data_IF_185334260185
#
_entry.id   IF_185334260185
#
_cell.length_a   1.000
_cell.length_b   1.000
_cell.length_c   1.000
_cell.angle_alpha   90.00
_cell.angle_beta   90.00
_cell.angle_gamma   90.00
#
_symmetry.space_group_name_H-M   'P 1'
#
loop_
_entity.id
_entity.type
_entity.pdbx_description
1 polymer ?
#
# COMPACT_ATOMS: atom_id res chain seq x y z
N UNK A 1 13.29 9.36 4.03
CA UNK A 1 12.12 8.96 3.70
C UNK A 1 11.77 8.80 5.11
N UNK A 2 10.60 9.21 5.84
CA UNK A 2 10.44 9.42 6.75
C UNK A 2 9.02 8.81 7.50
N UNK A 3 8.73 7.26 7.89
CA UNK A 3 7.65 6.93 8.52
C UNK A 3 7.18 7.00 9.97
N UNK A 4 6.00 7.70 10.25
CA UNK A 4 5.15 7.10 11.34
C UNK A 4 4.38 6.37 11.49
N UNK A 5 3.77 5.67 12.78
CA UNK A 5 2.35 4.77 13.15
C UNK A 5 2.37 5.24 14.54
N UNK A 6 0.84 6.11 14.51
CA UNK A 6 0.14 5.88 16.15
C UNK A 6 -0.85 5.07 15.85
N UNK A 7 -0.73 4.08 16.81
CA UNK A 7 -2.42 3.30 16.74
C UNK A 7 -3.09 3.57 17.90
N UNK A 8 -4.50 3.97 18.63
CA UNK A 8 -4.77 3.59 19.44
C UNK A 8 -5.90 2.95 19.53
N UNK A 9 -5.90 1.24 19.85
CA UNK A 9 -7.45 0.61 19.82
C UNK A 9 -7.73 -0.61 20.98
N UNK A 10 -8.77 -0.18 21.71
CA UNK A 10 -9.01 -0.74 22.79
C UNK A 10 -8.30 -0.87 23.85
N UNK A 11 -7.77 0.14 23.80
CA UNK A 11 -6.45 0.36 25.65
C UNK A 11 -4.86 -0.28 24.84
N UNK A 12 -5.06 -0.69 24.02
CA UNK A 12 -3.04 -0.83 23.12
C UNK A 12 -2.52 0.07 22.27
N UNK A 13 -2.20 0.63 22.56
CA UNK A 13 -1.24 2.17 22.12
C UNK A 13 -0.02 1.45 21.23
N UNK A 14 0.19 1.72 20.18
CA UNK A 14 1.65 1.40 18.88
C UNK A 14 1.92 2.98 18.48
N UNK A 15 3.20 3.22 19.03
CA UNK A 15 3.94 4.16 18.54
C UNK A 15 5.30 3.39 18.01
N UNK A 16 5.63 4.22 16.50
CA UNK A 16 6.91 3.47 16.17
C UNK A 16 7.16 4.67 15.26
N UNK A 17 8.07 4.84 14.66
CA UNK A 17 9.07 5.52 13.80
C UNK A 17 9.99 4.81 13.28
N UNK A 18 9.72 5.45 11.58
CA UNK A 18 11.08 4.27 10.72
C UNK A 18 11.61 5.91 10.05
N UNK A 19 13.14 5.77 10.15
CA UNK A 19 14.04 6.81 9.40
C UNK A 19 14.79 6.09 8.57
N UNK A 20 14.44 6.46 7.30
CA UNK A 20 15.61 5.86 6.03
C UNK A 20 16.73 6.49 6.14
N UNK A 21 17.87 5.77 6.20
CA UNK A 21 19.17 6.90 5.81
C UNK A 21 19.49 6.80 4.69
N UNK A 22 19.93 7.85 4.26
CA UNK A 22 19.94 8.42 2.83
C UNK A 22 20.59 7.63 1.54
N UNK A 23 21.48 6.73 2.44
CA UNK A 23 22.14 5.47 1.32
C UNK A 23 21.24 4.28 1.01
N UNK A 24 19.60 4.31 1.74
CA UNK A 24 18.61 3.56 1.62
C UNK A 24 19.35 1.79 1.92
N UNK A 25 20.26 1.74 2.98
CA UNK A 25 20.39 0.60 3.40
C UNK A 25 20.84 -0.16 4.67
N UNK A 26 19.61 1.16 5.69
CA UNK A 26 19.54 1.29 6.92
C UNK A 26 18.21 2.10 7.06
N UNK A 27 17.51 1.63 8.49
CA UNK A 27 16.43 1.95 8.32
C UNK A 27 16.67 2.32 10.43
N UNK A 28 16.61 2.99 10.73
CA UNK A 28 16.72 3.69 12.22
C UNK A 28 15.33 3.62 13.11
N UNK A 29 15.13 2.30 13.84
CA UNK A 29 13.72 2.33 14.29
C UNK A 29 13.32 2.60 16.04
N UNK A 30 12.82 3.70 15.84
CA UNK A 30 12.26 3.71 17.31
C UNK A 30 10.56 3.22 17.36
N UNK A 31 10.44 2.65 18.69
CA UNK A 31 8.92 2.16 18.77
C UNK A 31 8.63 1.93 20.40
N UNK A 32 7.34 1.99 20.65
CA UNK A 32 6.44 1.34 22.06
C UNK A 32 5.25 0.81 21.69
N UNK A 33 5.47 -0.63 21.86
CA UNK A 33 4.07 -1.49 21.46
C UNK A 33 3.21 -1.91 23.04
N UNK A 34 2.30 -1.10 22.99
CA UNK A 34 1.44 -1.75 24.42
C UNK A 34 2.64 -1.44 25.91
N UNK A 35 2.67 -2.64 26.90
CA UNK A 35 3.63 -2.23 27.81
C UNK A 35 5.08 -3.19 27.45
N UNK A 36 5.24 -3.27 26.24
CA UNK A 36 6.82 -3.94 26.01
C UNK A 36 7.69 -2.87 26.10
N UNK A 37 9.04 -3.31 26.30
CA UNK A 37 10.31 -2.24 26.47
C UNK A 37 10.51 -1.37 25.27
N UNK A 38 10.36 -0.17 25.49
CA UNK A 38 10.84 0.46 24.01
C UNK A 38 11.77 0.02 23.55
N UNK A 39 11.98 -0.05 21.74
CA UNK A 39 12.28 -0.88 20.96
C UNK A 39 13.39 0.50 20.75
N UNK A 40 14.58 0.98 20.30
CA UNK A 40 15.61 1.75 19.62
C UNK A 40 16.41 0.99 18.73
N UNK A 41 16.34 0.42 17.24
CA UNK A 41 17.37 -0.48 16.74
C UNK A 41 17.82 -0.28 15.81
N UNK A 42 18.83 -0.64 14.94
CA UNK A 42 19.03 -0.20 13.23
C UNK A 42 19.23 -1.38 12.58
N UNK A 43 17.96 -1.41 11.98
CA UNK A 43 18.02 -2.35 10.74
C UNK A 43 18.48 -2.21 9.61
N UNK A 44 19.12 -3.39 9.23
CA UNK A 44 19.84 -3.41 7.65
C UNK A 44 18.90 -3.93 7.29
N UNK A 45 18.91 -3.54 6.17
CA UNK A 45 17.60 -3.38 4.90
C UNK A 45 18.41 -3.25 3.48
N UNK A 46 18.21 -4.31 2.80
CA UNK A 46 18.11 -4.78 1.16
C UNK A 46 17.58 -3.05 0.80
N UNK A 47 18.44 -2.86 -0.90
CA UNK A 47 17.63 -2.23 -1.73
C UNK A 47 16.42 -2.47 -1.75
N UNK A 48 15.75 -0.77 -1.89
CA UNK A 48 14.43 -1.41 -2.49
C UNK A 48 13.43 -1.60 -1.86
N UNK A 49 13.96 -1.62 0.29
CA UNK A 49 12.72 -2.29 1.11
C UNK A 49 11.81 -0.67 1.56
N UNK A 50 10.72 -0.71 1.58
CA UNK A 50 9.51 -0.35 1.51
C UNK A 50 8.41 -0.05 2.63
N UNK A 51 7.71 0.93 2.87
CA UNK A 51 6.86 0.50 4.13
C UNK A 51 5.66 -0.24 3.03
N UNK A 52 3.95 -0.41 3.98
CA UNK A 52 2.96 -0.88 3.06
C UNK A 52 2.81 -0.09 2.38
N UNK A 53 2.39 0.98 3.00
CA UNK A 53 1.36 2.43 2.11
C UNK A 53 3.13 2.71 0.65
N UNK A 54 3.93 2.86 0.82
CA UNK A 54 5.29 3.35 0.07
C UNK A 54 5.51 2.09 -0.82
N UNK A 55 5.09 1.12 -0.49
CA UNK A 55 4.93 -0.35 -1.45
C UNK A 55 3.90 -0.25 -2.69
N UNK A 56 2.79 0.22 -2.31
CA UNK A 56 2.09 0.57 -2.79
C UNK A 56 1.79 2.02 -3.38
N UNK A 57 2.28 2.84 -3.20
CA UNK A 57 3.04 3.77 -3.69
C UNK A 57 4.11 3.80 -4.78
N UNK A 58 4.84 2.83 -4.54
CA UNK A 58 5.96 2.41 -5.19
C UNK A 58 5.43 1.58 -6.89
N UNK A 59 4.12 0.96 -6.70
CA UNK A 59 3.36 0.57 -7.40
C UNK A 59 2.74 1.85 -9.30
N UNK A 60 3.20 2.84 -8.30
CA UNK A 60 2.57 4.16 -9.51
C UNK A 60 3.38 3.94 -10.39
N UNK A 61 5.06 3.69 -10.20
CA UNK A 61 6.06 3.68 -11.21
C UNK A 61 5.67 2.82 -12.00
N UNK A 62 5.91 1.53 -11.83
CA UNK A 62 5.85 0.83 -12.73
C UNK A 62 4.67 0.73 -13.84
N UNK A 63 5.23 0.44 -14.98
CA UNK A 63 4.65 0.22 -16.59
C UNK A 63 3.77 -1.10 -16.32
N UNK A 64 2.63 -0.57 -15.53
CA UNK A 64 1.44 -1.69 -15.41
C UNK A 64 0.45 -2.50 -17.19
N UNK A 65 0.73 -1.28 -18.05
CA UNK A 65 0.45 -1.40 -19.53
C UNK A 65 0.90 -3.04 -20.48
N UNK A 66 2.61 -3.52 -19.68
CA UNK A 66 3.60 -4.11 -20.23
C UNK A 66 3.23 -5.12 -19.47
N UNK A 67 2.59 -5.55 -17.96
CA UNK A 67 2.09 -6.75 -17.14
C UNK A 67 1.18 -7.48 -18.03
N UNK A 68 0.97 -9.13 -17.92
CA UNK A 68 0.19 -9.78 -18.10
C UNK A 68 -0.53 -10.09 -16.72
N UNK A 69 -2.16 -10.64 -17.42
CA UNK A 69 -2.83 -10.79 -15.98
C UNK A 69 -2.24 -12.57 -15.30
N UNK A 70 -1.97 -11.95 -13.97
CA UNK A 70 -0.68 -12.89 -13.02
C UNK A 70 0.51 -13.07 -13.25
N UNK A 71 1.14 -11.95 -13.85
CA UNK A 71 2.31 -11.08 -13.24
C UNK A 71 2.41 -10.90 -12.29
N UNK A 72 3.85 -11.11 -11.90
CA UNK A 72 4.46 -11.22 -10.38
C UNK A 72 5.47 -10.42 -9.87
N UNK A 73 5.43 -9.17 -8.73
CA UNK A 73 6.95 -8.47 -9.23
C UNK A 73 6.72 -8.29 -7.30
N UNK A 74 7.92 -8.77 -6.98
CA UNK A 74 8.28 -9.19 -5.26
C UNK A 74 9.01 -7.85 -5.05
N UNK A 75 8.48 -7.26 -3.69
CA UNK A 75 9.18 -5.98 -2.56
C UNK A 75 9.21 -6.65 -1.73
N UNK A 76 10.00 -5.74 -0.95
CA UNK A 76 10.71 -5.92 0.39
C UNK A 76 9.55 -5.12 0.97
N UNK A 77 9.32 -5.45 2.29
CA UNK A 77 8.80 -4.48 3.48
C UNK A 77 8.95 -4.43 4.46
N UNK A 78 8.69 -3.58 5.14
CA UNK A 78 9.43 -3.36 6.06
C UNK A 78 7.41 -3.33 7.13
N UNK A 79 7.34 -4.05 8.49
CA UNK A 79 6.47 -4.25 8.92
C UNK A 79 6.90 -4.62 10.35
N UNK A 80 5.96 -3.77 11.27
CA UNK A 80 6.97 -4.26 12.81
C UNK A 80 8.19 -4.39 13.00
N UNK A 81 8.96 -3.78 11.99
CA UNK A 81 10.43 -4.01 12.82
C UNK A 81 10.92 -5.22 11.93
N UNK A 82 10.28 -5.82 11.41
CA UNK A 82 10.72 -6.63 10.43
C UNK A 82 10.19 -6.66 9.26
N UNK A 83 11.36 -7.69 7.89
CA UNK A 83 11.30 -7.69 6.51
C UNK A 83 10.25 -9.01 6.04
N UNK A 84 9.39 -8.32 5.54
CA UNK A 84 8.44 -9.26 4.97
C UNK A 84 8.76 -8.95 3.45
N UNK A 85 8.73 -10.39 1.96
CA UNK A 85 8.55 -10.00 0.99
C UNK A 85 6.73 -10.19 0.80
N UNK A 86 6.38 -8.50 0.18
CA UNK A 86 4.87 -8.49 -0.32
C UNK A 86 5.26 -8.88 -1.81
N UNK A 87 4.26 -9.79 -2.44
CA UNK A 87 3.79 -10.56 -3.51
C UNK A 87 2.70 -9.01 -4.10
N UNK A 88 3.23 -8.60 -5.49
CA UNK A 88 1.90 -7.63 -6.16
C UNK A 88 2.04 -8.36 -7.43
N UNK A 89 0.44 -9.06 -7.41
CA UNK A 89 -0.14 -9.73 -8.41
C UNK A 89 -1.12 -8.73 -9.30
N UNK A 90 -0.46 -8.82 -10.96
CA UNK A 90 -1.82 -8.06 -11.69
C UNK A 90 -2.81 -9.20 -12.14
N UNK A 91 -4.07 -8.25 -11.50
CA UNK A 91 -5.01 -9.01 -11.93
C UNK A 91 -5.83 -8.59 -12.91
N UNK A 92 -5.14 -7.69 -13.83
CA UNK A 92 -6.06 -7.09 -15.41
C UNK A 92 -6.82 -5.59 -15.15
N UNK A 93 -7.84 -5.32 -15.75
CA UNK A 93 -7.99 -4.06 -15.87
C UNK A 93 -9.17 -3.75 -15.61
N UNK A 94 -10.08 -3.06 -14.92
CA UNK A 94 -11.69 -2.99 -14.62
C UNK A 94 -12.41 -1.51 -14.61
N UNK A 95 -12.99 -1.17 -14.45
CA UNK A 95 -14.05 -0.15 -14.21
C UNK A 95 -14.94 -0.19 -13.31
N UNK A 96 -14.11 0.83 -12.21
CA UNK A 96 -14.59 0.69 -10.58
C UNK A 96 -15.70 2.10 -10.67
N UNK A 97 -16.14 2.60 -9.43
CA UNK A 97 -17.48 3.04 -9.05
C UNK A 97 -16.12 4.22 -8.24
N UNK A 98 -16.21 5.32 -8.27
CA UNK A 98 -15.04 6.26 -7.73
C UNK A 98 -16.13 6.53 -6.37
N UNK A 99 -15.64 7.27 -5.19
CA UNK A 99 -16.13 7.63 -3.92
C UNK A 99 -17.76 8.39 -4.52
N UNK A 100 -17.94 9.14 -5.29
CA UNK A 100 -18.79 9.79 -5.71
C UNK A 100 -20.03 9.22 -6.92
N UNK A 101 -20.76 8.90 -6.65
CA UNK A 101 -21.65 8.04 -7.46
C UNK A 101 -21.68 8.39 -8.94
N UNK A 102 -21.49 9.81 -9.77
CA UNK A 102 -21.35 9.89 -10.57
C UNK A 102 -20.12 9.63 -11.28
N UNK A 103 -19.00 9.40 -10.90
CA UNK A 103 -17.69 8.61 -11.45
C UNK A 103 -17.34 7.13 -10.97
N UNK A 104 -17.02 7.44 -12.13
CA UNK A 104 -16.10 5.71 -12.54
C UNK A 104 -14.84 6.15 -13.10
N UNK A 105 -14.23 5.34 -12.66
CA UNK A 105 -12.56 5.02 -12.71
C UNK A 105 -12.05 3.57 -13.94
N UNK A 106 -11.54 4.19 -15.07
CA UNK A 106 -10.71 3.31 -15.43
C UNK A 106 -9.73 2.59 -14.66
N UNK A 107 -9.30 1.58 -14.16
CA UNK A 107 -8.15 0.62 -13.13
C UNK A 107 -7.59 -0.07 -13.50
N UNK A 108 -6.24 -0.83 -13.44
CA UNK A 108 -6.03 -1.79 -12.60
C UNK A 108 -5.80 -1.71 -11.80
N UNK A 109 -6.37 -3.71 -11.28
CA UNK A 109 -6.11 -4.25 -10.17
C UNK A 109 -5.16 -4.94 -9.57
N UNK A 110 -4.43 -4.63 -8.68
CA UNK A 110 -3.27 -5.53 -8.33
C UNK A 110 -3.70 -6.23 -6.55
N UNK A 111 -3.33 -7.24 -6.57
CA UNK A 111 -3.33 -8.21 -5.67
C UNK A 111 -1.80 -8.16 -4.90
N UNK A 112 -1.83 -7.39 -3.62
CA UNK A 112 -0.63 -7.47 -2.53
C UNK A 112 -1.26 -8.73 -1.59
N UNK A 113 -0.33 -9.72 -1.35
CA UNK A 113 0.15 -10.78 -0.61
C UNK A 113 1.47 -10.88 0.04
N UNK A 114 1.39 -10.86 1.60
CA UNK A 114 2.39 -10.89 2.31
C UNK A 114 2.95 -12.49 2.59
N UNK A 115 3.64 -12.63 2.54
CA UNK A 115 4.24 -14.22 2.88
C UNK A 115 4.60 -14.21 4.21
N UNK A 116 3.97 -14.69 4.90
CA UNK A 116 3.29 -15.50 6.31
C UNK A 116 4.29 -14.18 7.36
N UNK A 117 3.57 -13.29 7.87
CA UNK A 117 3.97 -12.38 9.27
C UNK A 117 2.94 -13.33 10.28
N UNK A 118 3.44 -13.16 11.66
CA UNK A 118 2.92 -13.59 12.49
C UNK A 118 1.74 -13.22 13.17
N UNK A 119 1.26 -12.05 12.14
CA UNK A 119 -0.27 -11.63 12.13
C UNK A 119 -1.08 -11.18 10.55
N UNK A 120 -0.59 -11.58 9.38
CA UNK A 120 -1.18 -11.86 8.09
C UNK A 120 -1.10 -13.17 8.13
N UNK A 121 -2.28 -13.83 8.24
CA UNK A 121 -2.38 -14.53 8.01
C UNK A 121 -2.35 -15.47 6.36
N UNK A 122 -2.06 -16.57 5.24
CA UNK A 122 -2.20 -16.31 4.20
C UNK A 122 -3.96 -16.30 3.54
N UNK A 123 -4.75 -15.92 4.20
CA UNK A 123 -6.08 -14.98 3.57
C UNK A 123 -6.14 -13.51 3.48
N UNK A 124 -4.89 -12.61 4.47
CA UNK A 124 -4.92 -11.12 4.16
C UNK A 124 -4.67 -11.04 2.58
N UNK A 125 -5.53 -10.69 2.12
CA UNK A 125 -5.22 -10.10 0.36
C UNK A 125 -5.70 -8.38 0.53
N UNK A 126 -4.56 -7.45 0.03
CA UNK A 126 -5.04 -6.37 -0.07
C UNK A 126 -5.03 -6.14 -1.71
N UNK A 127 -6.81 -5.46 -2.06
CA UNK A 127 -6.62 -5.01 -3.45
C UNK A 127 -6.46 -3.79 -3.72
N UNK A 128 -5.66 -3.33 -4.27
CA UNK A 128 -5.82 -1.56 -5.04
C UNK A 128 -5.85 -1.98 -6.36
N UNK A 129 -6.87 -0.49 -6.71
CA UNK A 129 -7.23 -0.29 -7.75
C UNK A 129 -6.42 1.11 -8.05
N UNK A 130 -5.72 1.32 -9.28
CA UNK A 130 -5.35 2.51 -9.61
C UNK A 130 -5.50 2.87 -11.09
N UNK A 131 -5.55 4.25 -11.27
CA UNK A 131 -5.83 4.84 -12.18
C UNK A 131 -5.29 3.80 -13.58
N UNK A 132 -5.59 4.09 -15.14
CA UNK A 132 -5.20 3.19 -15.90
C UNK A 132 -5.17 4.49 -16.54
N UNK A 133 -4.01 5.71 -16.14
CA UNK A 133 -3.82 6.86 -16.88
C UNK A 133 -2.00 6.81 -16.01
N UNK A 134 -1.43 7.68 -16.61
CA UNK A 134 -0.23 8.63 -16.59
C UNK A 134 -0.02 8.82 -14.95
N UNK A 135 -0.80 9.36 -14.45
CA UNK A 135 -1.02 9.31 -12.76
C UNK A 135 -1.12 8.07 -12.24
N UNK A 136 -1.54 7.06 -12.30
CA UNK A 136 -1.62 6.02 -11.66
C UNK A 136 -2.39 5.88 -9.76
N UNK A 137 -3.68 7.03 -10.06
CA UNK A 137 -4.17 7.63 -8.72
C UNK A 137 -4.87 6.36 -8.14
N UNK A 138 -4.08 5.73 -7.17
CA UNK A 138 -5.08 4.88 -6.05
C UNK A 138 -6.75 5.25 -5.70
N UNK A 139 -7.62 4.80 -6.06
CA UNK A 139 -9.13 5.23 -6.32
C UNK A 139 -9.45 4.34 -4.89
N UNK A 140 -9.14 2.83 -5.48
CA UNK A 140 -9.94 2.00 -4.10
C UNK A 140 -8.83 1.19 -3.20
N UNK A 141 -8.59 0.91 -1.95
CA UNK A 141 -7.79 -0.38 -1.73
C UNK A 141 -8.88 -1.34 -0.67
N UNK A 142 -8.58 -2.24 -0.68
CA UNK A 142 -9.74 -3.39 0.35
C UNK A 142 -8.90 -4.17 0.92
N UNK A 143 -8.48 -3.94 1.90
CA UNK A 143 -8.45 -5.33 2.69
C UNK A 143 -9.14 -6.37 3.03
N UNK A 144 -9.32 -7.07 3.13
CA UNK A 144 -9.55 -9.04 3.05
C UNK A 144 -9.42 -9.01 4.66
N UNK A 145 -10.73 -8.99 5.81
CA UNK A 145 -10.10 -9.81 7.04
C UNK A 145 -11.44 -10.72 7.36
N UNK A 146 -11.04 -11.81 8.39
CA UNK A 146 -12.05 -12.39 8.49
C UNK A 146 -13.09 -12.56 8.39
N UNK A 147 -13.90 -11.16 8.86
CA UNK A 147 -15.30 -10.99 8.62
C UNK A 147 -15.45 -9.86 7.89
N UNK A 148 -15.70 -9.90 6.56
CA UNK A 148 -15.55 -8.88 5.66
C UNK A 148 -14.64 -8.12 5.13
N UNK A 149 -14.34 -6.95 4.95
CA UNK A 149 -13.52 -6.16 4.45
C UNK A 149 -13.20 -4.42 4.68
N UNK A 150 -12.36 -3.71 4.91
CA UNK A 150 -11.90 -2.81 5.17
C UNK A 150 -11.90 -2.09 3.43
N UNK A 151 -12.56 -0.92 3.52
CA UNK A 151 -12.51 -0.23 1.86
C UNK A 151 -11.54 1.21 2.41
N UNK A 152 -10.65 1.65 1.96
CA UNK A 152 -10.54 3.44 1.66
C UNK A 152 -10.59 3.32 0.02
N UNK A 153 -11.22 4.62 0.25
CA UNK A 153 -11.81 5.26 -1.09
C UNK A 153 -11.19 6.74 -1.13
N UNK A 154 -10.56 7.05 -2.69
CA UNK A 154 -9.91 8.67 -2.53
C UNK A 154 -11.36 8.95 -2.66
N UNK A 155 -11.28 10.46 -1.57
CA UNK A 155 -11.94 10.86 -1.64
C UNK A 155 -11.71 12.68 -2.43
N UNK A 156 -10.61 12.79 -2.47
CA UNK A 156 -9.80 14.33 -3.04
C UNK A 156 -8.39 14.11 -3.68
N UNK A 157 -8.12 14.94 -4.88
CA UNK A 157 -6.79 14.94 -5.35
C UNK A 157 -6.50 15.93 -5.78
N UNK A 158 -5.60 16.54 -5.83
CA UNK A 158 -5.00 17.93 -6.48
C UNK A 158 -3.28 17.64 -6.82
N UNK A 159 -3.24 19.14 -7.77
CA UNK A 159 -1.69 19.13 -7.80
C UNK A 159 -1.04 17.90 -8.87
N UNK A 160 -2.06 17.47 -9.59
CA UNK A 160 -1.61 16.03 -10.63
C UNK A 160 -0.71 16.60 -11.42
N UNK A 161 0.40 16.09 -11.89
CA UNK A 161 1.46 16.27 -12.85
C UNK A 161 0.83 15.42 -14.59
N UNK A 162 -0.26 14.66 -14.59
CA UNK A 162 -1.04 14.63 -15.69
C UNK A 162 -2.28 14.50 -15.82
N UNK A 163 -3.07 15.28 -16.84
CA UNK A 163 -4.51 14.87 -16.87
C UNK A 163 -5.16 13.77 -16.27
N UNK A 164 -6.13 13.70 -15.54
CA UNK A 164 -6.75 12.54 -15.26
C UNK A 164 -7.94 11.44 -16.33
N UNK A 165 -7.43 11.15 -17.61
CA UNK A 165 -7.86 10.12 -18.75
C UNK A 165 -8.80 9.10 -18.06
N UNK A 166 -8.27 8.70 -17.19
CA UNK A 166 -9.28 7.72 -16.83
C UNK A 166 -10.33 7.29 -15.82
N UNK A 167 -10.63 9.01 -15.51
CA UNK A 167 -12.07 9.67 -14.63
C UNK A 167 -13.16 9.94 -16.17
N UNK A 168 -14.22 8.74 -15.48
CA UNK A 168 -15.48 8.82 -16.21
C UNK A 168 -16.58 9.56 -15.48
N UNK A 169 -17.16 11.03 -16.03
CA UNK A 169 -18.66 11.72 -15.36
C UNK A 169 -19.23 11.23 -16.13
N UNK A 170 -20.48 10.63 -15.45
CA UNK A 170 -22.33 10.69 -15.93
C UNK A 170 -22.60 12.08 -16.24
N UNK A 171 -23.42 12.27 -17.01
CA UNK A 171 -23.72 13.99 -17.35
C UNK A 171 -25.07 14.11 -18.00
N UNK A 172 -25.75 12.71 -16.50
CA UNK A 172 -27.03 12.78 -16.31
C UNK A 172 -27.43 13.54 -15.53
#
# INVERSE_FOLDING_TARGET
>A
MWFEQNTSEGGWDVHQTYTFDPSGKKIFHKGKIGRRAPVNDTIAVPACTFDVLSAIYYCRKLSLSQYKINDKLTVNTLIDGKLYPIHFRFLGRETIPGLHPKEKYSCYKIEATAIESTNFNEGQKILVWITDDSNHLPILIEAKVVVGSVKGYLNTFEGLKHPVKARMISTK
#
